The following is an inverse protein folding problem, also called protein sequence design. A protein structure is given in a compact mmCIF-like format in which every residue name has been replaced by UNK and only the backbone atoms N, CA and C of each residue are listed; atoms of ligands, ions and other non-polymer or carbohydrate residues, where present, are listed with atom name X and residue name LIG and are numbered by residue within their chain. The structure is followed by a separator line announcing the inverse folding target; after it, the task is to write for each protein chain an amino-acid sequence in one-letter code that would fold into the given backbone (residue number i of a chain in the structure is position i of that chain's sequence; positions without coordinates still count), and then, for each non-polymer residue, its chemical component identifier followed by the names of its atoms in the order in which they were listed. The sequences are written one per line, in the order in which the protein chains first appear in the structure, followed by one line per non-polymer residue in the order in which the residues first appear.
data_IF_911946800324
#
_entry.id   IF_911946800324
#
_cell.length_a   1.000
_cell.length_b   1.000
_cell.length_c   1.000
_cell.angle_alpha   90.00
_cell.angle_beta   90.00
_cell.angle_gamma   90.00
#
_symmetry.space_group_name_H-M   'P 1'
#
loop_
_entity.id
_entity.type
_entity.pdbx_description
1 polymer ?
#
# COMPACT_ATOMS: atom_id res chain seq x y z
N UNK A 1 -0.41 -5.59 -19.44
CA UNK A 1 -2.07 -5.40 -20.07
C UNK A 1 -2.36 -6.06 -21.19
N UNK A 2 -2.78 -7.19 -20.77
CA UNK A 2 -3.26 -8.15 -21.38
C UNK A 2 -4.48 -8.92 -21.82
N UNK A 3 -5.10 -8.16 -23.10
CA UNK A 3 -6.29 -7.78 -23.76
C UNK A 3 -7.53 -7.45 -22.99
N UNK A 4 -8.52 -7.48 -23.83
CA UNK A 4 -9.98 -7.10 -23.96
C UNK A 4 -10.74 -8.05 -23.87
N UNK A 5 -12.18 -8.30 -22.90
CA UNK A 5 -12.69 -9.50 -23.46
C UNK A 5 -13.73 -9.31 -24.84
N UNK A 6 -15.27 -10.09 -24.33
CA UNK A 6 -15.73 -10.20 -25.37
C UNK A 6 -16.72 -8.88 -25.72
N UNK A 7 -16.92 -8.37 -24.38
CA UNK A 7 -17.48 -7.15 -23.68
C UNK A 7 -16.96 -5.95 -24.10
N UNK A 8 -15.45 -5.84 -24.64
CA UNK A 8 -14.19 -4.48 -24.90
C UNK A 8 -13.98 -4.23 -23.37
N UNK A 9 -14.18 -4.89 -21.80
CA UNK A 9 -13.60 -4.40 -21.42
C UNK A 9 -12.01 -5.18 -20.88
N UNK A 10 -11.55 -4.22 -20.24
CA UNK A 10 -10.34 -4.97 -20.17
C UNK A 10 -9.70 -6.04 -19.19
N UNK A 11 -9.14 -7.14 -19.81
CA UNK A 11 -9.00 -8.08 -18.66
C UNK A 11 -7.32 -7.68 -17.90
N UNK A 12 -7.53 -7.85 -17.02
CA UNK A 12 -6.46 -7.60 -15.66
C UNK A 12 -5.98 -9.21 -15.29
N UNK A 13 -4.86 -9.15 -15.32
CA UNK A 13 -3.87 -10.71 -14.83
C UNK A 13 -3.48 -10.41 -13.74
N UNK A 14 -4.10 -10.80 -12.54
CA UNK A 14 -3.76 -10.88 -11.02
C UNK A 14 -2.37 -11.48 -11.24
N UNK A 15 -1.04 -10.82 -10.77
CA UNK A 15 -0.14 -11.59 -10.74
C UNK A 15 0.70 -11.67 -9.16
N UNK A 16 1.12 -12.99 -8.60
CA UNK A 16 1.37 -12.71 -7.55
C UNK A 16 3.24 -12.61 -6.95
N UNK A 17 3.95 -12.38 -6.32
CA UNK A 17 5.15 -11.92 -6.22
C UNK A 17 5.33 -11.78 -4.60
N UNK A 18 7.09 -12.50 -4.17
CA UNK A 18 7.16 -12.01 -2.86
C UNK A 18 7.93 -10.85 -2.69
N UNK A 19 7.60 -9.63 -1.94
CA UNK A 19 8.54 -8.29 -2.25
C UNK A 19 8.95 -8.28 -0.72
N UNK A 20 10.59 -8.32 -0.64
CA UNK A 20 11.28 -7.62 0.04
C UNK A 20 10.49 -6.02 0.56
N UNK A 21 10.40 -5.69 1.93
CA UNK A 21 10.31 -4.42 2.80
C UNK A 21 11.20 -4.57 3.87
N UNK A 22 11.78 -3.42 4.43
CA UNK A 22 12.38 -2.70 5.38
C UNK A 22 11.75 -3.63 6.72
N UNK A 23 10.52 -3.45 7.32
CA UNK A 23 9.50 -3.81 7.69
C UNK A 23 7.81 -3.32 7.86
N UNK A 24 7.15 -3.75 8.64
CA UNK A 24 5.63 -3.20 8.47
C UNK A 24 5.39 -2.36 10.14
N UNK A 25 4.46 -2.08 10.51
CA UNK A 25 3.66 -1.62 12.22
C UNK A 25 2.64 -0.97 12.04
N UNK A 26 1.88 -1.28 12.92
CA UNK A 26 0.40 -0.80 13.72
C UNK A 26 0.76 0.99 13.61
N UNK A 27 -0.04 1.61 12.76
CA UNK A 27 -0.16 3.09 12.68
C UNK A 27 0.42 3.71 14.46
N UNK A 28 1.30 4.68 14.72
CA UNK A 28 1.51 5.21 16.17
C UNK A 28 1.02 6.13 16.30
N UNK A 29 0.01 6.68 15.66
CA UNK A 29 -1.47 8.04 16.23
C UNK A 29 -2.35 7.30 15.93
N UNK A 30 -3.33 7.75 17.05
CA UNK A 30 -4.33 7.89 17.54
C UNK A 30 -5.30 8.32 16.48
N UNK A 31 -4.68 9.53 16.05
CA UNK A 31 -5.34 10.32 14.63
C UNK A 31 -5.41 9.74 13.51
N UNK A 32 -6.64 9.34 12.88
CA UNK A 32 -6.66 9.42 11.51
C UNK A 32 -6.09 10.42 10.30
N UNK A 33 -5.02 9.96 9.78
CA UNK A 33 -4.77 10.93 8.67
C UNK A 33 -5.62 11.45 8.50
N UNK A 34 -5.54 13.11 8.15
CA UNK A 34 -6.73 13.64 7.70
C UNK A 34 -5.81 14.45 6.24
N UNK A 35 -6.38 14.14 5.28
CA UNK A 35 -6.34 14.28 3.94
C UNK A 35 -7.74 14.36 3.50
N UNK A 36 -7.92 15.80 2.44
CA UNK A 36 -9.47 15.54 2.20
C UNK A 36 -10.61 14.99 2.07
N UNK A 37 -11.43 14.01 2.25
CA UNK A 37 -12.64 13.30 2.30
C UNK A 37 -12.10 11.82 1.42
N UNK A 38 -11.24 11.02 2.54
CA UNK A 38 -11.70 9.68 3.10
C UNK A 38 -11.09 9.20 4.26
N UNK A 39 -11.74 8.76 5.14
CA UNK A 39 -11.46 7.88 6.31
C UNK A 39 -11.08 6.59 6.61
N UNK A 40 -9.74 6.82 5.93
CA UNK A 40 -9.22 5.32 5.64
C UNK A 40 -8.96 4.47 7.15
N UNK A 41 -9.47 3.91 7.11
CA UNK A 41 -8.64 2.90 8.84
C UNK A 41 -7.09 2.49 8.46
N UNK A 42 -6.75 2.55 8.58
CA UNK A 42 -5.30 1.67 8.21
C UNK A 42 -4.64 1.01 9.56
N UNK A 43 -4.53 -0.45 9.11
CA UNK A 43 -4.60 -1.79 10.48
C UNK A 43 -3.13 -1.74 9.80
N UNK A 44 -2.15 -1.48 9.09
CA UNK A 44 -1.06 -1.32 8.84
C UNK A 44 -0.10 -0.66 7.99
N UNK A 45 1.35 0.09 8.84
CA UNK A 45 1.86 0.67 7.93
C UNK A 45 3.13 -0.46 7.40
N UNK A 46 3.23 -0.43 5.98
CA UNK A 46 4.97 -1.17 5.17
C UNK A 46 5.10 -0.11 4.87
N UNK A 47 7.06 0.18 5.43
CA UNK A 47 7.80 0.40 4.80
C UNK A 47 8.69 0.04 3.93
N UNK A 48 8.02 0.49 2.66
CA UNK A 48 8.44 -0.70 1.02
C UNK A 48 9.21 0.21 0.19
N UNK A 49 10.54 -0.36 -0.96
CA UNK A 49 10.98 0.70 -1.88
C UNK A 49 9.66 1.16 -2.24
N UNK A 50 9.98 2.30 -3.62
CA UNK A 50 8.61 2.74 -4.19
C UNK A 50 8.69 2.44 -5.41
N UNK A 51 7.61 2.63 -5.81
CA UNK A 51 7.00 1.94 -6.85
C UNK A 51 6.87 0.35 -6.75
N UNK A 52 6.54 0.04 -5.36
CA UNK A 52 6.33 -1.71 -5.29
C UNK A 52 4.79 -2.08 -5.08
N UNK A 53 3.91 -0.98 -4.70
CA UNK A 53 3.12 -1.44 -4.41
C UNK A 53 1.85 -0.44 -5.07
N UNK A 54 1.02 -1.07 -5.73
CA UNK A 54 -0.56 0.00 -6.00
C UNK A 54 -1.49 0.20 -5.48
N UNK A 55 -2.30 1.18 -5.53
CA UNK A 55 -3.43 1.20 -4.84
C UNK A 55 -4.85 -0.27 -4.99
N UNK A 56 -5.31 -0.83 -3.95
CA UNK A 56 -6.15 -1.74 -3.97
C UNK A 56 -5.04 -3.38 -3.99
N UNK A 57 -4.05 -3.39 -4.16
CA UNK A 57 -2.51 -4.21 -4.09
C UNK A 57 -3.19 -5.32 -3.20
N UNK A 58 -3.22 -6.54 -3.41
CA UNK A 58 -3.36 -7.60 -2.06
C UNK A 58 -2.11 -8.00 -1.51
N UNK A 59 -1.86 -7.66 -0.11
CA UNK A 59 -1.29 -8.06 0.94
C UNK A 59 -0.76 -9.32 1.75
N UNK A 60 -0.35 -10.18 1.25
CA UNK A 60 -0.24 -11.01 2.41
C UNK A 60 0.94 -11.43 3.52
N UNK A 61 0.52 -10.47 4.71
CA UNK A 61 1.34 -10.59 5.88
C UNK A 61 1.50 -11.68 6.85
N UNK A 62 2.76 -12.09 6.64
CA UNK A 62 3.26 -13.19 7.34
C UNK A 62 2.57 -13.05 9.03
N UNK A 63 1.34 -13.74 9.93
CA UNK A 63 1.08 -13.39 11.07
C UNK A 63 0.00 -12.66 11.45
N UNK A 64 -0.43 -11.80 10.06
CA UNK A 64 -1.18 -10.93 9.95
C UNK A 64 -2.44 -11.24 8.90
N UNK A 65 -2.35 -12.12 8.23
CA UNK A 65 -2.96 -12.27 6.75
C UNK A 65 -3.37 -11.48 5.51
N UNK A 66 -4.18 -11.33 4.77
CA UNK A 66 -4.39 -10.74 3.68
C UNK A 66 -5.02 -9.36 3.89
N UNK A 67 -4.50 -8.35 3.42
CA UNK A 67 -4.71 -6.87 3.80
C UNK A 67 -4.60 -6.17 1.81
N UNK A 68 -5.45 -5.11 2.55
CA UNK A 68 -5.45 -4.50 0.63
C UNK A 68 -4.88 -3.09 0.99
N UNK A 69 -3.97 -2.42 0.20
CA UNK A 69 -3.62 -1.36 -0.27
C UNK A 69 -4.32 -0.37 -0.28
N UNK A 70 -4.39 0.82 0.30
CA UNK A 70 -5.24 1.58 0.35
C UNK A 70 -4.54 3.14 0.28
N UNK A 71 -4.80 3.88 -0.86
CA UNK A 71 -4.37 5.36 -1.09
C UNK A 71 -2.82 5.24 -1.71
N UNK A 72 -2.34 6.40 -1.97
CA UNK A 72 -1.40 6.12 -2.68
C UNK A 72 0.35 6.41 -1.57
N UNK A 73 1.22 5.53 -1.54
CA UNK A 73 2.61 5.40 -0.70
C UNK A 73 2.96 6.48 -0.38
N UNK A 74 3.16 6.94 0.49
CA UNK A 74 3.64 7.79 1.35
C UNK A 74 5.12 8.43 1.11
N UNK A 75 5.78 9.32 0.61
CA UNK A 75 7.49 9.59 0.33
C UNK A 75 7.48 10.57 1.18
N UNK A 76 8.05 10.48 2.63
CA UNK A 76 8.76 11.70 3.45
C UNK A 76 10.30 11.71 2.94
N UNK A 77 10.73 11.47 1.90
CA UNK A 77 12.19 12.10 1.43
C UNK A 77 12.56 13.34 0.90
N UNK A 78 11.64 13.93 1.04
CA UNK A 78 11.56 15.78 0.15
C UNK A 78 12.29 16.71 1.93
N UNK A 79 12.86 15.95 2.95
CA UNK A 79 13.23 16.69 3.84
C UNK A 79 14.79 17.95 3.36
N UNK A 80 14.26 19.27 4.14
CA UNK A 80 15.60 19.89 3.84
C UNK A 80 17.10 19.82 3.95
N UNK A 81 16.70 18.94 5.36
CA UNK A 81 18.24 17.93 5.53
C UNK A 81 19.23 16.54 4.82
N UNK A 82 18.15 16.42 3.79
CA UNK A 82 19.23 15.30 2.91
C UNK A 82 18.88 14.20 3.61
N UNK A 83 17.68 14.17 4.43
CA UNK A 83 17.56 12.77 4.78
C UNK A 83 16.91 11.82 3.71
N UNK A 84 16.90 10.89 3.02
CA UNK A 84 16.15 10.01 2.25
C UNK A 84 16.44 8.38 2.47
N UNK A 85 15.32 7.59 2.90
CA UNK A 85 15.75 6.36 3.33
C UNK A 85 15.48 5.63 2.36
N UNK A 86 15.37 6.38 0.96
CA UNK A 86 14.85 4.95 0.17
C UNK A 86 13.58 4.25 0.20
N UNK A 87 12.73 4.61 0.72
CA UNK A 87 11.75 4.20 1.11
C UNK A 87 10.50 4.65 1.40
N UNK A 88 9.11 4.24 1.03
CA UNK A 88 7.35 4.97 1.08
C UNK A 88 6.81 4.07 2.22
N UNK A 89 5.90 5.10 2.70
CA UNK A 89 4.95 4.24 3.75
C UNK A 89 3.71 4.05 2.94
N UNK A 90 3.44 2.60 3.10
CA UNK A 90 2.40 1.85 2.42
C UNK A 90 1.50 1.87 3.31
N UNK A 91 -0.04 2.35 3.41
CA UNK A 91 -1.47 1.90 4.08
C UNK A 91 -2.18 0.78 3.86
N UNK A 92 -2.49 -0.01 4.33
CA UNK A 92 -3.22 -1.26 4.11
C UNK A 92 -4.34 -1.33 5.18
N UNK A 93 -5.78 -1.92 4.80
CA UNK A 93 -6.43 -2.40 5.58
C UNK A 93 -7.01 -3.83 5.35
N UNK A 94 -7.50 -4.70 6.23
CA UNK A 94 -7.87 -5.54 6.21
C UNK A 94 -9.28 -5.88 5.21
N UNK A 95 -9.30 -7.20 4.20
CA UNK A 95 -10.53 -7.08 3.16
C UNK A 95 -11.42 -7.48 3.79
N UNK A 96 -11.36 -8.07 5.12
CA UNK A 96 -12.99 -8.83 5.48
C UNK A 96 -13.68 -8.46 6.87
N UNK A 97 -13.51 -6.58 6.79
CA UNK A 97 -14.65 -5.98 7.60
C UNK A 97 -15.14 -4.93 6.86
#
# INVERSE_FOLDING_TARGET
MTGRNKLGNAITEETTSQVRVAGWAQPSSDEPKQAGHERLTVDLEIYAPPETFSDGDAVDIPGYGTLEVIGHPENYSHSPFGWDPGLVVVNTRRKDR
#
